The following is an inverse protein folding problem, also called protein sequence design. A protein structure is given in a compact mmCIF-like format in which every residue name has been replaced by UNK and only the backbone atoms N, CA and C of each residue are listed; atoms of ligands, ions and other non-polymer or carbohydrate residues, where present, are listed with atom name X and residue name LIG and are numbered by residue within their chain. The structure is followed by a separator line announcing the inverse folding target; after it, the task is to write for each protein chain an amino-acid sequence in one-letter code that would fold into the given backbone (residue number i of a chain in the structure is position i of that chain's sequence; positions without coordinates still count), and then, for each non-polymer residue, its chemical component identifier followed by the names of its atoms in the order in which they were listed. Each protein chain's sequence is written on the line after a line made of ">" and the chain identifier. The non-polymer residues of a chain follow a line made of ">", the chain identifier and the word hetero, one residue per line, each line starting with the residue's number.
data_IF_297549580439
#
_entry.id   IF_297549580439
#
_cell.length_a   1.000
_cell.length_b   1.000
_cell.length_c   1.000
_cell.angle_alpha   90.00
_cell.angle_beta   90.00
_cell.angle_gamma   90.00
#
_symmetry.space_group_name_H-M   'P 1'
#
loop_
_entity.id
_entity.type
_entity.pdbx_description
1 polymer ?
#
# COMPACT_ATOMS: atom_id res chain seq x y z
N UNK A 1 -9.44 -25.37 -5.28
CA UNK A 1 -8.27 -24.79 -4.20
C UNK A 1 -7.18 -24.42 -5.26
N UNK A 2 -6.65 -22.92 -4.68
CA UNK A 2 -5.69 -22.33 -5.45
C UNK A 2 -4.17 -23.52 -5.05
N UNK A 3 -3.91 -24.46 -5.88
CA UNK A 3 -2.48 -25.22 -5.45
C UNK A 3 -1.56 -24.43 -6.20
N UNK A 4 -0.22 -24.36 -5.94
CA UNK A 4 0.68 -24.05 -6.76
C UNK A 4 1.22 -25.16 -7.75
N UNK A 5 1.40 -24.46 -8.98
CA UNK A 5 1.88 -25.39 -10.15
C UNK A 5 3.30 -25.70 -9.70
N UNK A 6 4.15 -26.97 -10.53
CA UNK A 6 5.34 -26.88 -10.60
C UNK A 6 6.01 -26.09 -11.09
N UNK A 7 5.57 -25.45 -12.42
CA UNK A 7 6.01 -24.30 -13.28
C UNK A 7 6.03 -23.27 -12.45
N UNK A 8 5.20 -22.60 -11.99
CA UNK A 8 5.31 -21.20 -10.75
C UNK A 8 6.69 -21.72 -9.32
N UNK A 9 6.43 -22.65 -8.94
CA UNK A 9 7.28 -23.31 -7.63
C UNK A 9 8.71 -23.54 -8.56
N UNK A 10 9.33 -24.09 -9.93
CA UNK A 10 10.31 -23.98 -10.02
C UNK A 10 11.31 -23.00 -10.92
N UNK A 11 9.93 -21.80 -11.01
CA UNK A 11 10.56 -20.65 -12.17
C UNK A 11 10.96 -21.29 -13.42
N UNK A 12 10.37 -22.63 -14.05
CA UNK A 12 10.42 -22.60 -15.24
C UNK A 12 10.06 -21.46 -16.32
N UNK A 13 10.84 -21.17 -17.46
CA UNK A 13 10.44 -20.13 -18.22
C UNK A 13 10.15 -20.16 -19.75
N UNK A 14 10.00 -21.72 -19.71
CA UNK A 14 10.82 -22.00 -21.39
C UNK A 14 8.79 -21.23 -22.59
N UNK A 15 8.21 -20.72 -21.67
CA UNK A 15 6.86 -20.31 -22.12
C UNK A 15 6.61 -19.28 -21.97
N UNK A 16 7.42 -18.39 -21.11
CA UNK A 16 6.94 -16.91 -20.98
C UNK A 16 8.23 -16.01 -21.35
N UNK A 17 9.97 -17.00 -21.33
CA UNK A 17 11.22 -16.17 -22.07
C UNK A 17 11.21 -15.08 -22.78
N UNK A 18 10.77 -14.74 -24.01
CA UNK A 18 10.65 -14.13 -24.85
C UNK A 18 9.55 -12.56 -24.38
N UNK A 19 8.76 -13.29 -23.50
CA UNK A 19 7.58 -11.96 -23.19
C UNK A 19 8.19 -11.06 -22.00
N UNK A 20 8.86 -11.97 -21.53
CA UNK A 20 9.60 -10.62 -20.16
C UNK A 20 10.62 -10.21 -21.20
N UNK A 21 11.40 -9.92 -22.04
CA UNK A 21 12.03 -9.08 -22.93
C UNK A 21 11.22 -7.82 -23.62
N UNK A 22 10.43 -8.24 -23.40
CA UNK A 22 9.06 -7.16 -23.66
C UNK A 22 8.54 -5.88 -22.91
N UNK A 23 8.87 -6.31 -21.80
CA UNK A 23 8.75 -4.91 -20.90
C UNK A 23 9.57 -4.34 -20.53
N UNK A 24 8.89 -3.19 -20.16
CA UNK A 24 9.99 -2.07 -20.09
C UNK A 24 10.45 -1.51 -18.65
N UNK A 25 11.79 -1.85 -18.54
CA UNK A 25 12.39 -2.16 -17.06
C UNK A 25 13.11 -0.82 -16.68
N UNK A 26 13.21 -0.30 -15.26
CA UNK A 26 13.72 0.66 -15.20
C UNK A 26 15.00 0.44 -14.83
N UNK A 27 16.09 0.57 -15.92
CA UNK A 27 17.52 0.35 -15.64
C UNK A 27 18.63 1.01 -16.01
N UNK A 28 18.08 2.37 -16.04
CA UNK A 28 19.41 3.91 -16.50
C UNK A 28 20.16 3.84 -16.06
N UNK A 29 19.54 3.60 -14.22
CA UNK A 29 20.72 3.69 -13.44
C UNK A 29 21.88 2.73 -13.40
N UNK A 30 20.97 1.49 -13.05
CA UNK A 30 21.88 0.35 -13.00
C UNK A 30 22.95 0.15 -14.68
N UNK A 31 22.77 0.56 -15.95
CA UNK A 31 23.47 0.45 -16.84
C UNK A 31 24.43 1.61 -16.64
N UNK A 32 23.76 3.14 -15.86
CA UNK A 32 25.06 3.54 -15.83
C UNK A 32 26.38 3.35 -14.97
N UNK A 33 25.99 2.40 -13.84
CA UNK A 33 26.76 1.60 -12.88
C UNK A 33 27.79 0.79 -13.63
N UNK A 34 27.44 0.04 -14.43
CA UNK A 34 27.43 -1.15 -15.12
C UNK A 34 28.80 -0.10 -16.29
N UNK A 35 28.06 0.75 -16.47
CA UNK A 35 29.61 1.54 -17.45
C UNK A 35 30.74 1.90 -17.01
N UNK A 36 30.07 2.15 -15.81
CA UNK A 36 31.26 3.16 -14.89
C UNK A 36 32.69 2.20 -14.34
N UNK A 37 32.13 0.58 -14.38
CA UNK A 37 32.33 -0.80 -13.91
C UNK A 37 32.82 -0.95 -12.41
N UNK A 38 31.46 0.13 -11.65
CA UNK A 38 31.20 -0.16 -10.27
C UNK A 38 31.47 -1.51 -9.89
N UNK A 39 32.02 -1.90 -8.74
CA UNK A 39 32.15 -3.28 -8.41
C UNK A 39 30.64 -4.04 -7.95
N UNK A 40 30.23 -5.15 -7.92
CA UNK A 40 29.17 -5.68 -7.95
C UNK A 40 28.78 -5.97 -6.60
N UNK A 41 29.77 -5.84 -5.66
CA UNK A 41 29.47 -5.53 -4.30
C UNK A 41 29.30 -4.22 -4.04
N UNK A 42 29.11 -3.16 -4.14
CA UNK A 42 29.26 -1.62 -4.13
C UNK A 42 27.75 -1.76 -4.06
N UNK A 43 27.30 -1.09 -2.79
CA UNK A 43 25.61 -0.91 -2.36
C UNK A 43 25.14 -0.21 -3.08
N UNK A 44 25.63 0.49 -3.84
CA UNK A 44 24.96 1.44 -5.07
C UNK A 44 24.49 0.42 -6.34
N UNK A 45 25.38 -0.37 -6.55
CA UNK A 45 25.24 -1.11 -7.78
C UNK A 45 23.85 -2.67 -6.94
N UNK A 46 24.31 -3.01 -5.89
CA UNK A 46 23.40 -4.06 -5.51
C UNK A 46 22.24 -3.56 -5.12
N UNK A 47 21.75 -2.44 -4.55
CA UNK A 47 20.32 -1.75 -4.33
C UNK A 47 19.96 -1.26 -5.62
N UNK A 48 20.61 -0.90 -6.79
CA UNK A 48 20.18 -0.59 -8.06
C UNK A 48 19.95 -1.77 -8.74
N UNK A 49 20.09 -3.65 -9.12
CA UNK A 49 20.39 -4.48 -9.09
C UNK A 49 19.02 -5.29 -8.63
N UNK A 50 18.90 -5.12 -7.10
CA UNK A 50 18.03 -6.01 -6.87
C UNK A 50 16.66 -4.99 -6.89
N UNK A 51 16.26 -3.67 -6.97
CA UNK A 51 15.35 -2.89 -7.60
C UNK A 51 14.87 -3.82 -9.14
N UNK A 52 16.34 -3.63 -9.95
CA UNK A 52 15.92 -4.38 -10.93
C UNK A 52 15.47 -5.90 -11.05
N UNK A 53 15.79 -6.80 -10.32
CA UNK A 53 15.51 -7.69 -10.19
C UNK A 53 13.98 -8.15 -9.58
N UNK A 54 13.80 -7.10 -8.47
CA UNK A 54 12.48 -7.39 -8.03
C UNK A 54 11.12 -7.04 -9.19
N UNK A 55 11.70 -6.18 -9.93
CA UNK A 55 10.74 -5.39 -11.46
C UNK A 55 10.38 -6.57 -12.08
N UNK A 56 11.40 -7.68 -12.34
CA UNK A 56 11.70 -8.72 -13.71
C UNK A 56 10.72 -9.70 -12.92
N UNK A 57 11.00 -10.27 -11.49
CA UNK A 57 10.29 -11.18 -10.85
C UNK A 57 8.88 -10.74 -10.86
N UNK A 58 8.36 -9.54 -10.52
CA UNK A 58 7.18 -9.43 -10.52
C UNK A 58 6.53 -9.87 -11.66
N UNK A 59 7.31 -9.04 -13.08
CA UNK A 59 6.65 -9.90 -14.46
C UNK A 59 6.62 -11.14 -14.58
N UNK A 60 7.65 -12.04 -14.46
CA UNK A 60 7.62 -13.44 -14.37
C UNK A 60 6.80 -14.13 -13.89
N UNK A 61 6.48 -13.75 -12.44
CA UNK A 61 5.24 -14.46 -11.36
C UNK A 61 4.02 -14.08 -12.25
N UNK A 62 3.83 -12.44 -12.64
CA UNK A 62 2.73 -12.30 -13.25
C UNK A 62 2.02 -13.02 -14.41
N UNK A 63 3.26 -13.35 -15.25
CA UNK A 63 3.25 -14.26 -16.90
C UNK A 63 2.91 -15.59 -16.39
N UNK A 64 3.64 -16.28 -15.47
CA UNK A 64 3.16 -17.45 -14.97
C UNK A 64 1.28 -17.62 -14.39
N UNK A 65 1.23 -16.83 -13.57
CA UNK A 65 0.12 -16.53 -13.15
C UNK A 65 -1.19 -16.25 -14.35
N UNK A 66 -1.07 -15.52 -15.05
CA UNK A 66 -1.86 -15.25 -16.16
C UNK A 66 -2.09 -16.94 -16.70
N UNK A 67 -1.16 -17.71 -17.38
CA UNK A 67 -0.91 -18.98 -17.84
C UNK A 67 -1.76 -19.76 -17.00
N UNK A 68 -1.41 -20.06 -15.53
CA UNK A 68 -2.00 -20.44 -14.41
C UNK A 68 -3.91 -20.35 -14.35
N UNK A 69 -4.33 -18.80 -14.79
CA UNK A 69 -5.60 -18.83 -14.69
C UNK A 69 -6.74 -18.69 -15.62
N UNK A 70 -5.47 -19.39 -16.98
CA UNK A 70 -6.45 -19.96 -17.93
C UNK A 70 -6.77 -20.89 -17.68
N UNK A 71 -5.74 -21.85 -17.59
CA UNK A 71 -5.98 -22.98 -17.55
C UNK A 71 -6.68 -23.89 -16.07
N UNK A 72 -6.47 -22.48 -15.10
CA UNK A 72 -7.70 -23.12 -13.58
C UNK A 72 -9.20 -22.67 -13.73
N UNK A 73 -9.59 -23.81 -13.98
CA UNK A 73 -11.16 -23.44 -13.26
C UNK A 73 -12.05 -22.81 -12.19
N UNK A 74 -11.23 -22.98 -10.88
CA UNK A 74 -11.65 -22.22 -10.22
C UNK A 74 -11.27 -20.48 -10.09
N UNK A 75 -10.82 -20.14 -10.83
CA UNK A 75 -10.46 -19.15 -11.52
C UNK A 75 -11.27 -18.43 -12.48
N UNK A 76 -12.56 -17.95 -12.58
CA UNK A 76 -13.20 -17.54 -13.29
C UNK A 76 -13.00 -15.30 -13.88
N UNK A 77 -12.54 -15.29 -13.42
CA UNK A 77 -11.41 -13.65 -13.97
C UNK A 77 -10.36 -13.55 -13.32
N UNK A 78 -9.21 -13.04 -14.80
CA UNK A 78 -7.68 -11.94 -14.13
C UNK A 78 -7.61 -11.15 -14.92
N UNK A 79 -7.33 -10.20 -13.92
CA UNK A 79 -7.09 -8.76 -14.16
C UNK A 79 -5.57 -8.17 -15.36
N UNK A 80 -6.03 -7.96 -16.34
CA UNK A 80 -4.66 -7.57 -17.13
C UNK A 80 -3.67 -6.48 -16.69
N UNK A 81 -2.55 -6.43 -17.13
CA UNK A 81 -1.59 -5.51 -16.54
C UNK A 81 -0.69 -5.65 -17.82
N UNK A 82 0.40 -4.62 -17.87
CA UNK A 82 1.45 -4.60 -18.85
C UNK A 82 0.92 -4.11 -20.52
N UNK A 83 1.79 -4.72 -21.15
CA UNK A 83 1.09 -5.15 -22.64
C UNK A 83 -0.14 -5.36 -23.19
N UNK A 84 -0.40 -6.42 -21.78
CA UNK A 84 -1.34 -7.35 -22.27
C UNK A 84 -2.54 -6.65 -22.11
N UNK A 85 -2.98 -5.72 -21.81
CA UNK A 85 -4.26 -4.92 -21.90
C UNK A 85 -4.53 -3.52 -22.54
N UNK A 86 -5.47 -2.85 -23.20
CA UNK A 86 -5.68 -1.85 -23.76
C UNK A 86 -4.92 -0.41 -23.26
N UNK A 87 -4.97 0.48 -24.27
CA UNK A 87 -4.18 1.81 -23.61
C UNK A 87 -5.13 2.32 -22.47
N UNK A 88 -4.14 2.96 -21.71
CA UNK A 88 -4.21 3.26 -20.44
C UNK A 88 -5.29 4.29 -20.66
N UNK A 89 -6.40 4.07 -19.73
CA UNK A 89 -7.32 5.24 -19.49
C UNK A 89 -7.37 5.49 -17.78
N UNK A 90 -7.06 6.58 -17.77
CA UNK A 90 -7.03 7.25 -15.90
C UNK A 90 -8.16 7.38 -15.88
N UNK A 91 -9.35 6.46 -15.02
CA UNK A 91 -10.18 6.75 -14.61
C UNK A 91 -10.30 7.48 -13.21
N UNK A 92 -10.93 7.89 -12.80
CA UNK A 92 -10.69 8.54 -10.86
C UNK A 92 -12.07 8.03 -10.62
N UNK A 93 -11.55 7.56 -9.14
CA UNK A 93 -12.23 6.62 -8.37
C UNK A 93 -12.73 5.33 -8.58
N UNK A 94 -11.60 4.71 -9.60
CA UNK A 94 -11.87 2.96 -10.09
C UNK A 94 -10.63 2.55 -10.11
N UNK A 95 -10.47 1.28 -10.04
CA UNK A 95 -9.75 0.65 -10.49
C UNK A 95 -8.92 0.81 -12.34
N UNK A 96 -7.57 1.27 -12.44
CA UNK A 96 -7.16 1.39 -13.64
C UNK A 96 -5.66 0.82 -14.14
N UNK A 97 -5.10 1.24 -14.70
CA UNK A 97 -3.99 0.63 -14.75
C UNK A 97 -2.94 2.19 -15.35
N UNK A 98 -2.03 1.61 -14.01
CA UNK A 98 -1.13 3.26 -14.05
C UNK A 98 0.31 2.90 -15.17
N UNK A 99 1.15 4.09 -15.33
CA UNK A 99 1.62 4.80 -16.03
C UNK A 99 2.74 3.72 -16.39
N UNK A 100 2.95 2.98 -14.84
CA UNK A 100 4.10 2.01 -14.84
C UNK A 100 3.49 0.30 -14.91
N UNK A 101 2.22 0.68 -16.02
CA UNK A 101 1.33 -0.56 -15.71
C UNK A 101 1.10 -1.46 -14.91
N UNK A 102 0.72 -1.36 -13.70
CA UNK A 102 0.60 -1.70 -12.58
C UNK A 102 -0.87 -1.49 -12.34
N UNK A 103 -1.55 -2.43 -11.77
CA UNK A 103 -2.91 -2.53 -11.13
C UNK A 103 -3.07 -1.44 -10.36
N UNK A 104 -3.89 -0.21 -10.14
CA UNK A 104 -3.78 0.48 -9.18
C UNK A 104 -5.18 1.33 -8.87
N UNK A 105 -5.62 1.36 -7.90
CA UNK A 105 -6.77 2.13 -7.59
C UNK A 105 -6.34 3.72 -7.52
N UNK A 106 -7.09 4.14 -7.86
CA UNK A 106 -6.87 6.01 -7.85
C UNK A 106 -8.25 6.75 -7.30
N UNK A 107 -7.65 7.96 -6.56
CA UNK A 107 -8.50 8.54 -6.36
C UNK A 107 -7.99 10.24 -7.10
N UNK A 108 -8.83 10.48 -8.12
CA UNK A 108 -8.88 11.75 -8.72
C UNK A 108 -7.14 11.44 -9.44
N UNK A 109 -5.97 12.05 -9.38
CA UNK A 109 -5.04 12.03 -9.90
C UNK A 109 -3.67 11.00 -8.41
N UNK A 110 -4.19 10.45 -7.53
CA UNK A 110 -3.85 9.93 -6.54
C UNK A 110 -3.67 8.60 -6.57
N UNK A 111 -2.89 7.85 -6.45
CA UNK A 111 -2.92 6.23 -6.65
C UNK A 111 -2.96 6.22 -4.90
N UNK A 112 -4.14 5.08 -4.60
CA UNK A 112 -4.11 4.83 -3.35
C UNK A 112 -3.46 3.96 -2.88
N UNK A 113 -3.41 2.70 -4.05
CA UNK A 113 -2.94 0.91 -3.63
C UNK A 113 -2.47 0.79 -5.42
N UNK A 114 -1.86 -0.29 -5.22
CA UNK A 114 -0.91 -1.00 -6.54
C UNK A 114 -0.90 -2.12 -6.39
N UNK A 115 -1.57 -3.31 -6.86
CA UNK A 115 -1.56 -4.73 -7.05
C UNK A 115 -0.34 -5.20 -8.02
N UNK A 116 0.20 -6.06 -7.70
CA UNK A 116 0.82 -7.32 -8.34
C UNK A 116 0.38 -7.89 -9.53
N UNK A 117 -1.32 -8.46 -8.97
CA UNK A 117 -2.15 -9.30 -9.89
C UNK A 117 -3.45 -9.70 -9.07
N UNK A 118 -4.14 -9.54 -9.57
CA UNK A 118 -5.96 -9.43 -9.28
C UNK A 118 -6.59 -10.76 -9.87
N UNK A 119 -7.65 -11.73 -9.44
CA UNK A 119 -8.38 -12.34 -9.77
C UNK A 119 -9.66 -12.94 -9.01
N UNK A 120 -10.70 -13.21 -9.67
CA UNK A 120 -11.77 -13.65 -9.20
C UNK A 120 -12.15 -14.77 -9.39
N UNK A 121 -12.97 -15.49 -8.33
CA UNK A 121 -12.60 -16.95 -8.32
C UNK A 121 -14.15 -17.47 -7.98
N UNK A 122 -14.99 -18.70 -8.76
CA UNK A 122 -15.71 -19.50 -8.62
C UNK A 122 -17.12 -19.12 -7.63
N UNK A 123 -16.18 -18.80 -5.95
CA UNK A 123 -16.35 -18.66 -4.60
C UNK A 123 -16.87 -17.04 -4.39
N UNK A 124 -17.24 -16.36 -4.94
CA UNK A 124 -17.56 -14.92 -5.38
C UNK A 124 -15.70 -14.46 -4.35
N UNK A 125 -14.74 -14.93 -4.45
CA UNK A 125 -13.47 -14.62 -3.53
C UNK A 125 -12.93 -13.41 -5.11
N UNK A 126 -12.04 -12.17 -4.19
CA UNK A 126 -11.66 -11.70 -4.76
C UNK A 126 -9.79 -12.11 -4.25
N UNK A 127 -9.28 -12.30 -4.94
CA UNK A 127 -7.86 -12.27 -4.75
C UNK A 127 -6.62 -11.08 -5.41
N UNK A 128 -6.56 -10.64 -3.98
CA UNK A 128 -5.01 -9.80 -5.24
C UNK A 128 -3.87 -10.58 -4.50
N UNK A 129 -2.68 -10.30 -5.40
CA UNK A 129 -1.10 -10.64 -5.15
C UNK A 129 -0.48 -9.82 -4.30
N UNK A 130 0.43 -10.29 -3.65
CA UNK A 130 1.32 -9.69 -3.52
C UNK A 130 2.86 -10.51 -3.71
N UNK A 131 3.70 -10.30 -4.37
CA UNK A 131 5.15 -11.01 -4.44
C UNK A 131 6.46 -10.02 -4.34
N UNK A 132 7.65 -10.74 -3.90
CA UNK A 132 8.67 -10.22 -2.85
C UNK A 132 9.83 -11.06 -2.89
N UNK A 133 11.34 -10.76 -3.17
CA UNK A 133 12.15 -11.23 -2.93
C UNK A 133 13.00 -11.20 -1.61
N UNK A 134 12.21 -9.99 -0.99
CA UNK A 134 12.54 -9.63 0.47
C UNK A 134 12.42 -11.16 1.31
N UNK A 135 13.68 -11.37 2.08
CA UNK A 135 13.41 -12.80 3.07
C UNK A 135 12.75 -12.13 3.96
N UNK A 136 12.62 -11.15 4.93
CA UNK A 136 11.39 -10.63 6.02
C UNK A 136 9.80 -9.84 5.59
N UNK A 137 8.97 -10.86 5.92
CA UNK A 137 7.78 -10.42 5.69
C UNK A 137 7.20 -9.23 6.70
N UNK A 138 7.60 -8.84 7.40
CA UNK A 138 7.35 -7.84 8.65
C UNK A 138 6.06 -7.10 8.38
N UNK A 139 6.96 -6.07 7.12
CA UNK A 139 6.43 -5.01 6.14
C UNK A 139 5.67 -5.24 5.87
N UNK A 140 5.18 -6.00 4.92
CA UNK A 140 4.29 -6.47 4.18
C UNK A 140 2.63 -6.50 4.58
N UNK A 141 3.02 -7.23 6.33
CA UNK A 141 1.64 -7.37 6.86
C UNK A 141 0.89 -6.01 6.76
N UNK A 142 1.37 -4.81 6.82
CA UNK A 142 0.71 -3.41 7.13
C UNK A 142 0.30 -2.85 5.54
N UNK A 143 1.19 -3.39 4.47
CA UNK A 143 0.68 -3.37 3.01
C UNK A 143 -0.55 -4.14 3.01
N UNK A 144 -0.57 -5.59 3.23
CA UNK A 144 -1.66 -5.95 3.25
C UNK A 144 -3.20 -5.28 3.68
N UNK A 145 -2.81 -5.28 4.66
CA UNK A 145 -4.24 -4.84 5.62
C UNK A 145 -4.97 -3.48 5.16
N UNK A 146 -3.43 -2.68 4.38
CA UNK A 146 -4.53 -1.38 3.73
C UNK A 146 -5.23 -2.09 2.30
N UNK A 147 -4.84 -2.98 2.08
CA UNK A 147 -4.74 -3.84 0.54
C UNK A 147 -6.09 -4.30 0.47
N UNK A 148 -6.54 -4.97 1.27
CA UNK A 148 -7.35 -5.82 2.07
C UNK A 148 -8.58 -4.75 2.30
N UNK A 149 -8.50 -3.54 3.11
CA UNK A 149 -9.83 -2.54 4.03
C UNK A 149 -10.01 -2.09 2.47
N UNK A 150 -9.26 -1.92 1.56
CA UNK A 150 -9.75 -1.03 0.49
C UNK A 150 -10.80 -2.07 -0.40
N UNK A 151 -10.40 -3.21 -0.64
CA UNK A 151 -11.22 -4.07 -1.50
C UNK A 151 -12.51 -4.05 -1.26
N UNK A 152 -12.17 -4.60 0.32
CA UNK A 152 -13.71 -4.50 1.40
C UNK A 152 -14.66 -3.61 1.29
N UNK A 153 -13.74 -2.48 0.85
CA UNK A 153 -15.08 -0.78 0.94
C UNK A 153 -15.27 -0.97 -1.07
N UNK A 154 -14.65 -1.57 -1.47
CA UNK A 154 -14.69 -1.17 -3.38
C UNK A 154 -15.69 -2.60 -4.09
N UNK A 155 -15.74 -3.63 -3.09
CA UNK A 155 -16.06 -5.25 -3.31
C UNK A 155 -16.59 -5.55 -2.01
N UNK A 156 -17.71 -4.97 -1.76
CA UNK A 156 -18.28 -5.30 -0.38
C UNK A 156 -18.95 -6.92 -0.58
N UNK A 157 -19.46 -7.18 -1.75
CA UNK A 157 -20.03 -8.74 -2.13
C UNK A 157 -19.03 -9.93 -2.44
N UNK A 158 -17.44 -9.23 -2.01
CA UNK A 158 -16.63 -10.39 -2.17
C UNK A 158 -15.96 -10.79 -0.82
N UNK A 159 -15.41 -11.86 -0.82
CA UNK A 159 -14.88 -12.09 0.42
C UNK A 159 -13.12 -12.22 -0.48
N UNK A 160 -12.48 -10.81 0.13
CA UNK A 160 -11.24 -10.89 0.07
C UNK A 160 -10.08 -11.51 0.92
N UNK A 161 -9.26 -11.89 -0.44
CA UNK A 161 -7.96 -12.77 0.15
C UNK A 161 -6.79 -12.79 -0.92
N UNK A 162 -6.09 -12.73 -0.57
CA UNK A 162 -4.67 -12.44 -0.98
C UNK A 162 -3.92 -13.33 -0.86
N UNK A 163 -3.24 -14.08 -2.39
CA UNK A 163 -2.24 -15.00 -2.96
C UNK A 163 -0.58 -13.95 -2.66
N UNK A 164 0.33 -14.57 -1.22
CA UNK A 164 1.73 -14.14 -1.10
C UNK A 164 2.69 -15.02 -1.64
N UNK A 165 3.34 -14.98 -2.53
CA UNK A 165 4.43 -15.31 -3.25
C UNK A 165 6.10 -14.86 -3.15
N UNK A 166 6.39 -16.29 -2.47
CA UNK A 166 7.34 -16.02 -1.54
C UNK A 166 8.52 -16.78 -2.15
N UNK A 167 9.97 -16.48 -1.98
CA UNK A 167 11.30 -17.35 -2.12
C UNK A 167 11.11 -18.18 -1.00
N UNK A 168 12.36 -19.37 -1.33
CA UNK A 168 12.27 -20.29 -0.27
C UNK A 168 13.31 -19.56 0.75
N UNK A 169 13.39 -19.70 2.06
CA UNK A 169 13.94 -19.46 3.23
C UNK A 169 13.71 -17.78 3.66
N UNK A 170 12.35 -17.42 3.14
CA UNK A 170 11.41 -16.25 3.83
C UNK A 170 11.07 -16.80 5.00
N UNK A 171 11.51 -15.61 6.05
CA UNK A 171 10.62 -15.78 7.60
C UNK A 171 9.93 -14.77 7.89
N UNK A 172 8.75 -15.36 8.49
CA UNK A 172 7.50 -14.56 9.20
C UNK A 172 7.00 -15.02 8.22
N UNK A 173 6.68 -16.11 7.32
CA UNK A 173 5.72 -16.52 6.55
C UNK A 173 3.74 -16.85 7.47
N UNK A 174 4.08 -17.59 8.86
CA UNK A 174 3.42 -18.27 9.85
C UNK A 174 2.96 -17.55 10.36
N UNK A 175 2.87 -15.69 10.40
CA UNK A 175 2.32 -14.85 10.78
C UNK A 175 1.28 -13.64 10.24
N UNK A 176 1.35 -14.49 8.87
CA UNK A 176 0.04 -14.07 8.11
C UNK A 176 -1.00 -14.24 8.72
N UNK A 177 -2.08 -12.91 8.49
CA UNK A 177 -3.29 -13.20 8.52
C UNK A 177 -4.19 -14.48 8.09
N UNK A 178 -5.05 -15.01 8.57
CA UNK A 178 -6.51 -15.97 7.74
C UNK A 178 -6.45 -16.12 6.53
N UNK A 179 -6.52 -14.87 6.05
CA UNK A 179 -7.02 -14.37 4.47
C UNK A 179 -5.71 -14.26 3.64
N UNK A 180 -4.75 -14.75 4.37
CA UNK A 180 -3.48 -14.83 3.10
C UNK A 180 -3.22 -16.40 3.17
N UNK A 181 -3.14 -16.73 1.57
CA UNK A 181 -2.51 -17.83 1.03
C UNK A 181 -0.96 -17.92 1.12
N UNK A 182 -0.13 -18.87 1.09
CA UNK A 182 1.55 -18.31 1.08
C UNK A 182 1.75 -19.61 -0.36
N UNK A 183 2.58 -19.31 -1.44
CA UNK A 183 3.53 -19.68 -2.21
C UNK A 183 4.72 -19.49 -1.81
N UNK A 184 5.49 -20.54 -1.74
CA UNK A 184 6.55 -20.70 -2.25
C UNK A 184 7.52 -20.91 -3.47
N UNK A 185 8.37 -20.23 -3.89
CA UNK A 185 9.28 -20.32 -4.90
C UNK A 185 10.60 -21.12 -4.44
N UNK A 186 11.31 -21.29 -5.89
CA UNK A 186 12.66 -21.30 -6.04
C UNK A 186 13.44 -19.89 -5.67
N UNK A 187 14.58 -19.75 -5.45
CA UNK A 187 15.80 -18.69 -5.55
C UNK A 187 15.53 -18.06 -6.81
N UNK A 188 14.98 -16.76 -6.97
CA UNK A 188 15.07 -16.23 -8.88
C UNK A 188 16.57 -15.46 -8.84
N UNK A 189 16.63 -15.03 -10.11
CA UNK A 189 17.58 -14.42 -10.60
C UNK A 189 17.23 -13.61 -12.29
N UNK A 190 17.35 -12.70 -12.54
CA UNK A 190 17.24 -11.83 -13.08
C UNK A 190 18.71 -11.68 -14.19
N UNK A 191 19.25 -12.26 -13.93
CA UNK A 191 21.11 -12.31 -14.64
C UNK A 191 20.67 -12.36 -16.01
N UNK A 192 20.23 -13.01 -16.60
CA UNK A 192 20.07 -13.39 -18.28
C UNK A 192 19.02 -12.65 -18.95
N UNK A 193 18.01 -12.06 -17.95
CA UNK A 193 17.34 -10.62 -18.58
C UNK A 193 18.41 -9.25 -18.72
N UNK A 194 19.22 -9.17 -17.80
CA UNK A 194 20.20 -8.06 -17.71
C UNK A 194 21.10 -8.32 -18.85
N UNK A 195 22.01 -9.59 -19.01
CA UNK A 195 22.52 -9.81 -20.10
C UNK A 195 21.62 -9.41 -21.41
N UNK A 196 20.73 -9.98 -21.75
CA UNK A 196 20.03 -9.15 -22.92
C UNK A 196 20.09 -8.08 -23.20
N UNK A 197 19.51 -6.95 -22.04
CA UNK A 197 19.41 -5.88 -22.15
C UNK A 197 20.95 -4.75 -22.42
N UNK A 198 22.01 -5.66 -21.91
CA UNK A 198 23.68 -5.20 -21.73
C UNK A 198 23.77 -5.64 -23.47
N UNK A 199 23.61 -6.48 -24.09
CA UNK A 199 23.76 -6.95 -25.54
C UNK A 199 24.08 -5.89 -26.35
N UNK A 200 24.97 -5.80 -26.92
CA UNK A 200 24.92 -4.76 -28.45
C UNK A 200 24.24 -5.22 -29.51
N UNK A 201 24.05 -6.85 -29.58
CA UNK A 201 23.68 -7.45 -30.67
C UNK A 201 22.54 -7.77 -30.02
N UNK A 202 21.20 -7.50 -30.27
CA UNK A 202 20.04 -8.23 -29.62
C UNK A 202 19.03 -9.27 -30.44
N UNK A 203 19.24 -10.78 -30.34
CA UNK A 203 18.63 -11.66 -30.71
C UNK A 203 17.00 -11.38 -31.02
N UNK A 204 16.44 -11.60 -32.44
CA UNK A 204 15.21 -11.03 -32.47
C UNK A 204 14.17 -11.90 -31.96
N UNK A 205 13.19 -11.19 -30.70
CA UNK A 205 12.07 -11.97 -30.14
C UNK A 205 11.35 -12.12 -31.28
N UNK A 206 10.62 -13.14 -30.42
CA UNK A 206 9.25 -13.30 -30.95
C UNK A 206 8.27 -12.54 -30.47
N UNK A 207 7.11 -12.32 -31.43
CA UNK A 207 5.88 -11.66 -31.06
C UNK A 207 5.57 -11.75 -29.76
N UNK A 208 4.99 -10.44 -29.01
CA UNK A 208 4.46 -10.54 -28.16
C UNK A 208 3.23 -11.95 -27.54
N UNK A 209 3.42 -12.69 -26.95
CA UNK A 209 2.23 -14.02 -26.87
C UNK A 209 1.27 -13.66 -25.82
N UNK A 210 0.00 -12.99 -26.57
CA UNK A 210 -1.11 -12.45 -25.39
C UNK A 210 -1.89 -13.13 -25.00
N UNK A 211 -2.66 -13.75 -24.34
CA UNK A 211 -3.60 -14.59 -23.69
C UNK A 211 -4.95 -14.17 -24.37
N UNK A 212 -5.72 -14.93 -24.94
CA UNK A 212 -7.53 -14.30 -25.44
C UNK A 212 -8.57 -15.25 -24.87
N UNK A 213 -8.22 -15.32 -23.85
CA UNK A 213 -9.43 -16.16 -22.72
C UNK A 213 -10.34 -14.87 -22.48
N UNK A 214 -11.42 -15.51 -22.49
CA UNK A 214 -12.91 -14.75 -21.47
C UNK A 214 -12.75 -14.20 -20.11
N UNK A 215 -12.28 -15.48 -19.76
CA UNK A 215 -11.10 -14.67 -18.37
C UNK A 215 -10.62 -14.00 -18.37
N UNK A 216 -9.69 -13.43 -19.10
CA UNK A 216 -9.04 -12.10 -19.15
C UNK A 216 -9.59 -10.88 -19.42
N UNK A 217 -9.60 -10.23 -18.26
CA UNK A 217 -10.50 -9.16 -18.14
C UNK A 217 -9.64 -7.78 -17.72
N UNK A 218 -9.87 -6.67 -18.73
CA UNK A 218 -8.89 -4.96 -17.97
C UNK A 218 -9.34 -5.11 -16.50
N UNK A 219 -8.99 -4.09 -15.68
CA UNK A 219 -9.23 -3.67 -14.75
C UNK A 219 -10.55 -2.96 -14.49
N UNK A 220 -10.42 -2.31 -15.88
CA UNK A 220 -11.91 -0.89 -15.50
C UNK A 220 -12.81 -1.52 -15.73
N UNK A 221 -12.97 -2.93 -16.64
CA UNK A 221 -14.22 -3.97 -16.66
C UNK A 221 -15.11 -4.57 -15.01
N UNK A 222 -14.43 -4.52 -14.20
CA UNK A 222 -14.79 -4.80 -12.68
C UNK A 222 -15.73 -3.35 -12.17
N UNK A 223 -16.32 -3.70 -11.86
CA UNK A 223 -17.86 -2.76 -11.20
C UNK A 223 -17.46 -2.92 -9.96
N UNK A 224 -17.16 -1.39 -9.32
CA UNK A 224 -16.98 -1.01 -7.98
C UNK A 224 -18.02 -0.50 -6.97
N UNK A 225 -18.59 -0.88 -5.77
CA UNK A 225 -18.96 -0.48 -5.32
C UNK A 225 -18.44 1.18 -5.10
N UNK A 226 -19.05 2.46 -5.23
CA UNK A 226 -18.48 3.89 -4.99
C UNK A 226 -17.65 3.78 -4.10
N UNK A 227 -16.62 4.54 -3.70
CA UNK A 227 -16.31 4.55 -3.02
C UNK A 227 -15.34 6.51 -3.33
N UNK A 228 -15.39 7.94 -2.48
CA UNK A 228 -15.00 9.00 -2.11
C UNK A 228 -14.41 9.01 -1.35
N UNK A 229 -13.01 8.24 -1.72
CA UNK A 229 -11.54 8.75 -0.65
C UNK A 229 -11.73 10.32 0.10
N UNK A 230 -11.76 11.58 -0.53
CA UNK A 230 -11.79 12.89 0.24
C UNK A 230 -13.19 13.24 0.90
N UNK A 231 -14.02 12.62 0.58
CA UNK A 231 -15.57 12.66 0.78
C UNK A 231 -15.62 11.79 2.57
N UNK A 232 -15.14 10.77 2.23
CA UNK A 232 -15.33 9.94 3.14
C UNK A 232 -14.29 10.31 4.61
N UNK A 233 -12.82 10.89 4.29
CA UNK A 233 -12.02 10.91 5.15
C UNK A 233 -13.12 12.27 5.54
N UNK A 234 -13.46 13.47 5.38
CA UNK A 234 -14.19 14.47 5.97
C UNK A 234 -15.10 14.25 6.31
N UNK A 235 -16.05 12.98 6.14
CA UNK A 235 -17.22 12.83 6.92
C UNK A 235 -16.89 12.25 8.38
N UNK A 236 -15.83 10.94 8.45
CA UNK A 236 -15.46 10.90 9.71
C UNK A 236 -14.78 11.65 10.54
N UNK A 237 -13.98 12.74 10.12
CA UNK A 237 -13.69 13.90 10.85
C UNK A 237 -14.42 14.96 11.40
N UNK A 238 -15.69 15.23 10.70
CA UNK A 238 -16.69 15.83 11.25
C UNK A 238 -17.38 14.89 12.19
N UNK A 239 -17.75 13.58 12.26
CA UNK A 239 -18.96 12.79 12.60
C UNK A 239 -17.83 12.27 14.38
N UNK A 240 -16.55 12.34 14.24
CA UNK A 240 -15.57 11.96 15.47
C UNK A 240 -15.51 13.11 16.15
N UNK A 241 -16.23 13.91 15.59
CA UNK A 241 -16.23 16.02 16.55
C UNK A 241 -17.42 16.41 16.52
N UNK A 242 -18.48 15.36 16.29
CA UNK A 242 -19.99 16.23 16.32
C UNK A 242 -20.27 16.26 17.61
N UNK A 243 -20.54 15.42 18.96
CA UNK A 243 -20.59 15.52 19.91
C UNK A 243 -20.04 16.89 20.72
N UNK A 244 -21.26 17.58 21.19
CA UNK A 244 -20.80 18.90 22.29
C UNK A 244 -20.12 18.02 23.33
N UNK A 245 -20.59 17.23 24.15
CA UNK A 245 -19.78 16.64 25.45
C UNK A 245 -18.37 15.59 25.31
N UNK A 246 -18.28 15.09 24.22
CA UNK A 246 -17.11 14.47 24.49
C UNK A 246 -16.07 15.25 23.16
N UNK A 247 -14.90 15.23 23.61
CA UNK A 247 -14.20 15.62 22.61
C UNK A 247 -13.58 14.74 21.44
N UNK A 248 -13.98 13.28 21.65
CA UNK A 248 -14.42 12.53 20.68
C UNK A 248 -15.11 11.36 20.78
N UNK A 249 -15.85 11.09 19.52
CA UNK A 249 -16.91 10.42 19.63
C UNK A 249 -16.20 8.61 19.73
N UNK A 250 -15.69 7.80 21.07
CA UNK A 250 -15.42 6.72 21.23
C UNK A 250 -16.16 5.71 20.40
N UNK A 251 -17.50 6.00 20.64
CA UNK A 251 -18.25 4.80 20.12
C UNK A 251 -18.48 4.88 18.28
N UNK A 252 -18.56 5.71 17.80
CA UNK A 252 -18.40 6.39 16.25
C UNK A 252 -17.29 5.74 16.14
N UNK A 253 -15.44 5.81 16.80
CA UNK A 253 -14.75 5.48 16.57
C UNK A 253 -14.48 3.92 16.47
N UNK A 254 -14.58 3.48 16.86
CA UNK A 254 -14.71 1.74 17.60
C UNK A 254 -15.97 0.90 16.48
N UNK A 255 -16.81 1.53 15.78
CA UNK A 255 -17.88 1.04 15.25
C UNK A 255 -16.97 -0.11 13.89
N UNK A 256 -16.93 -1.41 14.02
CA UNK A 256 -16.63 -2.08 12.45
C UNK A 256 -16.52 -1.24 11.18
N UNK A 257 -17.11 -0.61 10.85
CA UNK A 257 -16.96 0.44 9.26
C UNK A 257 -16.18 1.34 9.61
N UNK A 258 -15.92 2.32 10.94
CA UNK A 258 -14.77 2.93 10.86
C UNK A 258 -13.34 2.62 11.03
N UNK A 259 -13.57 1.36 11.60
CA UNK A 259 -12.39 0.73 12.22
C UNK A 259 -11.87 0.40 10.60
N UNK A 260 -12.92 -0.71 9.61
CA UNK A 260 -12.30 -0.80 8.70
C UNK A 260 -11.61 0.20 7.79
N UNK A 261 -12.50 1.84 7.32
CA UNK A 261 -11.68 2.65 6.86
C UNK A 261 -10.48 3.07 8.02
N UNK A 262 -10.46 3.14 9.19
CA UNK A 262 -9.24 3.70 9.53
C UNK A 262 -8.01 2.20 9.58
N UNK A 263 -8.28 1.37 9.14
CA UNK A 263 -7.40 0.49 8.28
C UNK A 263 -6.90 1.02 7.06
N UNK A 264 -7.52 1.12 5.90
CA UNK A 264 -7.48 1.98 5.06
C UNK A 264 -6.28 3.37 5.02
N UNK A 265 -6.67 4.44 5.70
CA UNK A 265 -6.16 5.68 5.90
C UNK A 265 -4.79 5.58 6.96
N UNK A 266 -4.80 4.88 7.36
CA UNK A 266 -3.98 4.50 8.77
C UNK A 266 -4.33 5.21 9.98
N UNK A 267 -5.07 6.82 10.05
CA UNK A 267 -5.04 7.58 10.51
C UNK A 267 -6.35 8.37 10.01
N UNK A 268 -6.80 8.85 11.45
CA UNK A 268 -8.26 10.12 11.37
C UNK A 268 -7.34 11.52 11.62
N UNK A 269 -8.03 12.78 11.27
CA UNK A 269 -7.60 14.06 11.89
C UNK A 269 -8.88 13.91 12.64
N UNK A 270 -8.72 14.98 13.90
CA UNK A 270 -9.84 14.96 15.11
C UNK A 270 -9.59 16.66 15.32
N UNK A 271 -8.62 17.63 15.06
CA UNK A 271 -8.29 18.43 15.22
C UNK A 271 -7.00 19.26 15.41
N UNK A 272 -6.73 20.71 16.03
CA UNK A 272 -5.55 21.00 15.63
C UNK A 272 -5.13 21.82 17.17
N UNK A 273 -3.99 22.04 17.21
CA UNK A 273 -3.93 23.45 17.86
C UNK A 273 -2.60 24.41 17.31
N UNK A 274 -1.96 25.53 17.94
CA UNK A 274 -1.08 26.22 17.37
C UNK A 274 0.17 25.80 17.65
N UNK A 275 1.34 26.21 17.01
CA UNK A 275 2.80 25.81 17.48
C UNK A 275 3.48 26.20 18.86
N UNK A 276 2.44 27.17 18.81
CA UNK A 276 2.72 28.06 20.44
C UNK A 276 2.60 27.19 21.60
N UNK A 277 0.97 26.58 21.23
CA UNK A 277 0.93 25.97 22.43
C UNK A 277 1.45 24.74 22.68
N UNK A 278 2.29 23.77 21.19
CA UNK A 278 2.86 22.51 21.02
C UNK A 278 4.68 22.74 21.48
N UNK A 279 5.40 23.72 21.05
CA UNK A 279 6.29 23.90 21.03
C UNK A 279 7.04 23.25 22.20
N UNK A 280 7.03 23.10 23.10
CA UNK A 280 7.70 22.60 24.31
C UNK A 280 7.10 20.81 24.55
N UNK A 281 6.15 20.82 24.05
CA UNK A 281 5.90 18.97 23.61
C UNK A 281 6.49 18.79 22.62
N UNK A 282 6.86 18.96 21.48
CA UNK A 282 6.92 18.90 20.70
C UNK A 282 8.75 18.98 20.12
N UNK A 283 9.18 19.57 21.05
CA UNK A 283 10.46 19.99 21.19
C UNK A 283 11.29 21.13 20.12
N UNK A 284 10.32 21.98 19.55
CA UNK A 284 10.53 22.28 18.48
C UNK A 284 11.71 23.75 18.50
N UNK A 285 12.14 24.18 17.95
CA UNK A 285 13.02 25.08 17.68
C UNK A 285 12.77 26.29 17.51
N UNK A 286 13.60 27.78 18.31
CA UNK A 286 13.27 28.82 17.80
C UNK A 286 13.02 29.00 16.34
N UNK A 287 12.43 29.80 16.02
CA UNK A 287 11.97 30.30 15.08
C UNK A 287 11.68 29.24 13.92
N UNK A 288 11.62 27.93 13.99
CA UNK A 288 11.47 26.92 13.06
C UNK A 288 9.97 26.87 12.49
N UNK A 289 9.31 27.70 12.93
CA UNK A 289 7.57 27.17 12.38
C UNK A 289 7.20 28.86 13.07
N UNK A 290 6.47 29.34 12.98
CA UNK A 290 5.08 30.56 12.90
C UNK A 290 4.66 29.92 13.91
N UNK A 291 4.63 31.20 15.35
CA UNK A 291 3.65 30.47 16.66
C UNK A 291 2.45 30.70 16.20
N UNK A 292 1.51 30.71 15.27
CA UNK A 292 -0.10 30.66 14.88
C UNK A 292 -0.08 29.52 13.57
N UNK A 293 1.06 28.82 13.52
CA UNK A 293 0.78 27.54 12.35
C UNK A 293 0.11 26.54 13.14
N UNK A 294 -0.76 25.89 12.42
CA UNK A 294 -1.15 24.88 13.07
C UNK A 294 -0.63 23.39 12.80
N UNK A 295 -0.75 22.88 14.36
CA UNK A 295 -0.23 21.68 14.70
C UNK A 295 -1.67 20.75 14.44
N UNK A 296 -1.83 19.64 13.59
CA UNK A 296 -3.11 19.06 12.81
C UNK A 296 -2.63 17.71 14.12
N UNK A 297 -3.58 17.52 14.98
CA UNK A 297 -4.02 16.24 15.15
C UNK A 297 -4.42 14.80 15.01
N UNK A 298 -3.78 13.98 14.86
CA UNK A 298 -4.19 13.37 14.03
C UNK A 298 -4.22 11.68 15.20
N UNK A 299 -5.17 10.73 15.19
CA UNK A 299 -5.52 9.27 15.45
C UNK A 299 -4.53 8.20 14.50
N UNK A 300 -3.13 7.87 15.16
CA UNK A 300 -2.92 7.11 13.95
C UNK A 300 -3.41 5.55 14.58
N UNK A 301 -3.70 4.62 13.72
CA UNK A 301 -3.60 3.45 14.05
C UNK A 301 -2.24 2.64 13.66
N UNK A 302 -1.78 1.73 14.69
CA UNK A 302 -0.44 0.93 14.72
C UNK A 302 -0.79 -0.21 14.33
N UNK A 303 0.49 -1.06 14.11
CA UNK A 303 -0.08 -2.60 13.67
C UNK A 303 -0.85 -3.47 14.50
N UNK A 304 0.09 -3.39 15.90
CA UNK A 304 -0.52 -3.85 17.19
C UNK A 304 -2.34 -3.79 16.91
N UNK A 305 -2.62 -2.95 16.41
CA UNK A 305 -4.17 -2.25 16.71
C UNK A 305 -4.53 -1.34 18.00
N UNK A 306 -3.68 -0.74 18.35
CA UNK A 306 -3.18 0.39 19.21
C UNK A 306 -3.42 1.61 18.56
N UNK A 307 -4.73 3.00 18.57
CA UNK A 307 -4.40 3.76 18.24
C UNK A 307 -4.12 4.50 19.11
N UNK A 308 -2.89 5.42 18.46
CA UNK A 308 -2.45 6.55 19.31
C UNK A 308 -2.52 7.80 19.00
N UNK A 309 -1.94 9.39 19.42
CA UNK A 309 -2.20 10.72 19.06
C UNK A 309 -0.73 10.97 18.76
N UNK A 310 -0.68 11.27 16.66
CA UNK A 310 0.62 11.58 15.87
C UNK A 310 -0.29 13.24 15.94
N UNK A 311 1.04 14.15 15.51
CA UNK A 311 1.26 15.55 15.02
C UNK A 311 1.50 16.10 13.60
N UNK A 312 1.11 16.49 13.11
CA UNK A 312 1.15 17.18 11.75
C UNK A 312 1.31 18.83 11.40
N UNK A 313 2.88 19.21 11.36
CA UNK A 313 3.35 20.45 10.74
C UNK A 313 3.42 20.64 9.12
N UNK A 314 2.30 21.37 8.59
CA UNK A 314 2.30 21.62 7.15
C UNK A 314 3.04 22.93 6.97
N UNK A 315 3.82 23.22 6.15
CA UNK A 315 5.07 24.40 6.05
C UNK A 315 4.59 24.78 4.56
N UNK A 316 4.17 23.93 3.48
CA UNK A 316 3.97 24.74 2.29
C UNK A 316 2.66 22.84 2.10
N UNK A 317 2.13 23.51 0.91
CA UNK A 317 1.36 22.80 0.15
C UNK A 317 2.10 21.27 -0.20
N UNK A 318 3.27 20.92 -0.17
CA UNK A 318 4.41 20.13 -0.25
C UNK A 318 5.43 19.62 0.40
N UNK A 319 5.40 19.98 1.45
CA UNK A 319 5.75 19.82 2.88
C UNK A 319 5.19 19.69 3.39
N UNK A 320 5.86 18.66 4.60
CA UNK A 320 5.06 18.26 5.71
C UNK A 320 5.69 17.31 6.25
N UNK A 321 6.09 17.71 7.74
CA UNK A 321 6.66 16.63 8.93
C UNK A 321 5.11 16.16 9.98
N UNK A 322 5.62 14.56 10.41
CA UNK A 322 5.37 14.19 11.26
C UNK A 322 5.59 14.26 12.71
N UNK A 323 5.42 14.34 13.52
CA UNK A 323 5.90 14.47 14.58
C UNK A 323 5.32 13.11 15.61
N UNK A 324 5.64 12.29 16.45
CA UNK A 324 4.84 10.97 17.13
C UNK A 324 5.97 10.82 18.37
N UNK A 325 5.49 10.33 19.13
CA UNK A 325 6.18 9.87 20.60
C UNK A 325 6.79 8.38 20.45
N UNK A 326 8.11 8.10 20.58
CA UNK A 326 8.52 6.40 20.65
C UNK A 326 9.49 6.94 22.30
N UNK A 327 8.89 6.24 22.98
CA UNK A 327 9.21 6.01 24.79
C UNK A 327 9.80 7.02 25.11
N UNK A 328 8.84 7.85 25.17
CA UNK A 328 8.61 9.47 25.09
C UNK A 328 9.88 10.57 24.92
N UNK A 329 10.76 10.14 23.86
CA UNK A 329 11.23 10.69 22.85
C UNK A 329 10.44 11.26 21.09
N UNK A 330 10.32 12.61 21.36
CA UNK A 330 9.83 12.74 19.94
C UNK A 330 10.68 12.87 18.57
N UNK A 331 9.82 11.74 17.97
CA UNK A 331 10.82 11.64 16.60
C UNK A 331 9.82 12.76 15.89
N UNK A 332 10.88 13.13 14.99
CA UNK A 332 10.61 14.14 13.64
C UNK A 332 10.46 13.30 12.38
N UNK A 333 9.68 13.21 11.35
CA UNK A 333 9.97 12.81 10.05
C UNK A 333 9.32 13.57 9.12
N UNK A 334 10.09 13.59 7.90
CA UNK A 334 9.61 14.44 6.73
C UNK A 334 8.69 13.72 5.79
N UNK A 335 7.54 13.58 5.66
CA UNK A 335 6.45 12.90 4.76
C UNK A 335 7.33 13.11 3.48
N UNK A 336 7.10 12.36 2.29
CA UNK A 336 7.11 12.16 0.52
C UNK A 336 6.00 13.15 0.40
N UNK A 337 6.73 14.57 -0.23
CA UNK A 337 5.68 15.37 -0.67
C UNK A 337 5.02 15.34 -1.63
N UNK A 338 5.30 13.74 -2.61
CA UNK A 338 3.90 13.21 -3.51
C UNK A 338 2.86 12.13 -3.17
N UNK A 339 3.62 11.92 -1.70
CA UNK A 339 2.60 10.71 -0.66
C UNK A 339 0.89 11.19 -0.49
N UNK A 340 -0.13 10.85 -0.29
CA UNK A 340 -1.04 10.83 -0.20
C UNK A 340 -1.11 11.61 1.09
N UNK A 341 -0.54 11.61 2.11
CA UNK A 341 -0.56 11.62 3.26
C UNK A 341 -0.35 13.48 3.67
N UNK A 342 -0.11 14.13 2.33
CA UNK A 342 0.25 15.42 2.37
C UNK A 342 -0.42 16.09 1.59
N UNK A 343 -1.26 15.30 0.79
CA UNK A 343 -3.01 16.03 0.26
C UNK A 343 -3.73 15.28 1.17
N UNK A 344 -4.01 14.75 2.14
CA UNK A 344 -4.73 14.68 3.42
C UNK A 344 -5.19 15.60 4.43
N UNK A 345 -3.75 16.19 4.65
CA UNK A 345 -3.65 17.12 5.82
C UNK A 345 -3.68 18.25 5.20
N UNK A 346 -3.28 18.53 4.13
CA UNK A 346 -3.94 19.40 3.25
C UNK A 346 -5.30 20.17 3.02
N UNK A 347 -6.13 18.75 2.69
CA UNK A 347 -7.69 19.02 3.19
C UNK A 347 -8.25 18.94 3.88
N UNK A 348 -7.99 18.28 5.09
CA UNK A 348 -8.38 18.45 6.31
C UNK A 348 -8.10 19.86 7.02
N UNK A 349 -6.66 19.84 6.84
CA UNK A 349 -6.90 21.60 7.14
C UNK A 349 -7.44 22.64 6.77
N UNK A 350 -7.63 22.41 5.03
CA UNK A 350 -9.01 23.40 5.05
C UNK A 350 -10.07 23.24 5.23
N UNK A 351 -10.54 21.96 5.52
CA UNK A 351 -12.08 22.00 6.45
C UNK A 351 -12.57 22.29 7.36
N UNK A 352 -10.98 22.32 8.10
CA UNK A 352 -11.24 22.40 10.30
C UNK A 352 -10.96 23.96 10.18
N UNK A 353 -11.89 24.55 10.23
CA UNK A 353 -12.25 25.76 11.13
C UNK A 353 -12.11 25.45 13.08
N UNK A 354 -12.79 27.26 13.50
CA UNK A 354 -12.20 27.25 15.31
C UNK A 354 -12.66 26.05 15.83
N UNK A 355 -13.98 25.59 15.69
CA UNK A 355 -14.82 24.57 16.02
C UNK A 355 -13.68 22.93 16.34
N UNK A 356 -12.96 23.13 15.46
CA UNK A 356 -11.48 22.05 15.50
C UNK A 356 -10.45 22.55 16.29
N UNK A 357 -10.62 23.42 17.16
CA UNK A 357 -9.47 23.99 17.82
C UNK A 357 -9.51 22.92 19.16
N UNK A 358 -7.82 22.22 19.60
CA UNK A 358 -8.13 21.71 20.60
C UNK A 358 -6.95 22.17 21.92
N UNK A 359 -7.98 21.97 22.66
CA UNK A 359 -6.72 22.38 24.04
C UNK A 359 -5.73 20.91 24.29
N UNK A 360 -4.52 21.45 25.11
CA UNK A 360 -3.80 20.24 25.64
C UNK A 360 -4.32 19.34 26.76
N UNK A 361 -5.57 19.98 27.43
CA UNK A 361 -5.93 19.13 28.13
C UNK A 361 -7.20 17.98 27.73
N UNK A 362 -7.78 18.35 26.36
CA UNK A 362 -8.49 17.79 25.61
C UNK A 362 -7.57 16.44 24.76
N UNK A 363 -6.24 17.00 24.33
CA UNK A 363 -5.54 15.93 24.04
C UNK A 363 -5.11 14.57 24.94
N UNK A 364 -5.01 15.33 26.10
CA UNK A 364 -4.14 14.39 26.98
C UNK A 364 -5.67 13.57 27.69
N UNK A 365 -6.82 13.96 27.56
CA UNK A 365 -7.97 13.25 27.89
C UNK A 365 -8.43 12.18 26.37
N UNK A 366 -7.97 12.33 25.08
CA UNK A 366 -7.85 11.98 23.60
C UNK A 366 -6.60 10.60 24.11
N UNK A 367 -5.88 11.27 24.60
CA UNK A 367 -4.51 9.91 24.65
C UNK A 367 -4.91 8.93 25.89
N UNK A 368 -5.44 9.86 27.11
CA UNK A 368 -6.19 8.85 27.90
C UNK A 368 -7.18 7.58 27.85
N UNK A 369 -8.36 8.51 26.88
CA UNK A 369 -9.19 7.17 26.20
C UNK A 369 -8.56 6.26 25.69
N UNK A 370 -7.51 6.30 24.50
CA UNK A 370 -7.26 5.61 23.45
C UNK A 370 -6.11 4.23 24.19
N UNK A 371 -5.40 5.01 25.44
CA UNK A 371 -4.78 3.81 26.13
C UNK A 371 -5.49 2.86 26.89
N UNK A 372 -6.24 3.32 27.46
CA UNK A 372 -7.23 2.50 28.29
C UNK A 372 -8.18 2.36 27.54
N UNK A 373 -8.66 2.16 26.69
CA UNK A 373 -9.23 1.34 25.36
C UNK A 373 -8.35 -0.15 24.79
N UNK A 374 -7.33 0.39 24.42
CA UNK A 374 -6.57 -0.63 24.39
C UNK A 374 -5.86 -1.76 25.22
N UNK A 375 -5.79 -1.13 26.54
CA UNK A 375 -5.57 -2.30 27.86
C UNK A 375 -6.76 -3.01 27.84
N UNK A 376 -7.88 -2.63 27.60
CA UNK A 376 -9.33 -3.32 27.95
C UNK A 376 -9.50 -4.48 27.41
N UNK A 377 -8.81 -4.23 25.99
CA UNK A 377 -8.69 -5.16 24.51
C UNK A 377 -8.00 -6.07 25.33
N UNK A 378 -6.66 -5.53 25.39
CA UNK A 378 -5.45 -6.62 25.86
C UNK A 378 -6.05 -7.58 26.36
N UNK A 379 -6.58 -7.46 27.18
CA UNK A 379 -7.11 -7.94 29.06
C UNK A 379 -8.40 -9.07 28.71
N UNK A 380 -8.79 -8.88 27.75
CA UNK A 380 -10.16 -9.95 27.41
C UNK A 380 -9.03 -11.00 26.76
N UNK A 381 -10.01 -12.32 27.29
CA UNK A 381 -9.19 -13.80 27.03
C UNK A 381 -9.60 -13.86 25.66
N UNK A 382 -8.38 -14.31 24.78
CA UNK A 382 -8.84 -14.38 23.51
C UNK A 382 -10.57 -15.55 23.18
N UNK A 383 -11.03 -15.26 23.21
CA UNK A 383 -12.26 -16.06 22.42
C UNK A 383 -12.17 -15.74 21.23
N UNK A 384 -11.31 -16.88 20.56
CA UNK A 384 -11.20 -17.30 19.25
C UNK A 384 -11.23 -19.19 18.90
#
# INVERSE_FOLDING_TARGET
>A
MLEISPAIKNLEKEDIADNLLHYVYNTKHLLSLIKKGIDLDDPSYLSSYRSFEGEVYENFIYEKLLRYAEENDYITKFVLKGFHQGKCKAYANTLSISEKEQIVYRTKSREISEFDAMFLTKNNELYFVEMTLVKSVLKLRRRLRKKKALLEIIFPNYTIKSLIILNEGATGAKQFPSYCKVWFTKEFSAAEVLEYITKLDKQKLLPKDKINSKKMIEAHMLKLHPFRYYNTMSWITKTIRANKKYVIDMNFLMTEKVQRYHDLYNKFYVGFLTVKEMKNILHLKEGEYSEEQRVVVALEKKHSDEIVVTYYIQTTRKNLYLYSFNDAKVVKEKKDPYGITVTEVFHINKLMNESYLLSISQVNTIKKLLKERFKRESQKPNEK
#
